data_IF_294102188517
#
_entry.id   IF_294102188517
#
_cell.length_a   1.000
_cell.length_b   1.000
_cell.length_c   1.000
_cell.angle_alpha   90.00
_cell.angle_beta   90.00
_cell.angle_gamma   90.00
#
_symmetry.space_group_name_H-M   'P 1'
#
loop_
_entity.id
_entity.type
_entity.pdbx_description
1 polymer ?
#
# COMPACT_ATOMS: atom_id res chain seq x y z
N UNK A 1 36.18 10.77 -65.06
CA UNK A 1 35.07 11.49 -65.92
C UNK A 1 34.26 10.39 -64.91
N UNK A 2 33.69 11.08 -63.39
CA UNK A 2 33.13 10.84 -63.11
C UNK A 2 31.71 10.99 -63.14
N UNK A 3 30.34 10.02 -62.46
CA UNK A 3 29.71 9.92 -63.24
C UNK A 3 28.75 10.91 -62.45
N UNK A 4 27.75 11.61 -63.01
CA UNK A 4 26.61 12.51 -62.48
C UNK A 4 26.32 12.17 -60.92
N UNK A 5 26.17 13.17 -59.80
CA UNK A 5 24.86 12.12 -58.90
C UNK A 5 23.88 12.38 -59.60
N UNK A 6 23.31 11.28 -59.21
CA UNK A 6 22.12 10.27 -59.12
C UNK A 6 21.10 11.34 -58.19
N UNK A 7 20.50 11.95 -58.86
CA UNK A 7 18.81 12.80 -58.16
C UNK A 7 18.62 11.90 -56.97
N UNK A 8 18.54 11.80 -55.75
CA UNK A 8 18.23 11.08 -54.83
C UNK A 8 16.69 11.92 -55.09
N UNK A 9 15.74 12.03 -55.27
CA UNK A 9 14.35 12.10 -55.61
C UNK A 9 14.28 12.35 -53.66
N UNK A 10 14.42 13.22 -53.50
CA UNK A 10 13.44 13.65 -52.15
C UNK A 10 12.32 13.04 -51.67
N UNK A 11 11.81 12.02 -50.90
CA UNK A 11 10.58 11.48 -50.88
C UNK A 11 10.02 12.72 -50.23
N UNK A 12 8.94 13.34 -50.85
CA UNK A 12 8.43 14.55 -50.23
C UNK A 12 7.29 13.96 -48.74
N UNK A 13 7.89 14.93 -47.31
CA UNK A 13 7.29 13.88 -46.45
C UNK A 13 6.02 14.59 -45.87
N UNK A 14 5.23 14.82 -47.00
CA UNK A 14 4.16 15.09 -47.34
C UNK A 14 3.19 13.94 -47.01
N UNK A 15 2.49 13.30 -46.07
CA UNK A 15 1.57 12.65 -45.95
C UNK A 15 0.34 13.27 -46.62
N UNK A 16 0.08 11.80 -48.01
CA UNK A 16 -1.08 12.18 -48.74
C UNK A 16 -2.47 12.33 -48.33
N UNK A 17 -3.38 12.94 -48.93
CA UNK A 17 -4.65 12.94 -48.23
C UNK A 17 -5.63 11.76 -48.14
N UNK A 18 -5.04 10.99 -48.86
CA UNK A 18 -5.05 9.30 -49.08
C UNK A 18 -4.77 8.72 -48.19
N UNK A 19 -3.52 8.90 -47.54
CA UNK A 19 -3.12 7.93 -46.39
C UNK A 19 -3.42 8.76 -45.29
N UNK A 20 -3.82 10.11 -45.40
CA UNK A 20 -4.37 10.68 -43.78
C UNK A 20 -5.99 9.79 -43.87
N UNK A 21 -6.43 9.77 -45.09
CA UNK A 21 -7.92 9.11 -44.96
C UNK A 21 -8.07 7.52 -44.20
N UNK A 22 -6.88 7.06 -44.97
CA UNK A 22 -6.47 5.87 -44.85
C UNK A 22 -6.36 5.20 -43.18
N UNK A 23 -5.23 6.16 -42.47
CA UNK A 23 -5.06 6.29 -41.40
C UNK A 23 -6.36 6.51 -40.68
N UNK A 24 -7.06 7.37 -40.77
CA UNK A 24 -8.43 8.10 -40.17
C UNK A 24 -10.09 7.00 -40.22
N UNK A 25 -9.68 6.02 -41.35
CA UNK A 25 -10.34 4.85 -41.27
C UNK A 25 -9.62 3.66 -39.92
N UNK A 26 -8.44 3.18 -39.84
CA UNK A 26 -8.24 2.22 -39.03
C UNK A 26 -8.39 3.06 -37.60
N UNK A 27 -8.43 4.27 -37.35
CA UNK A 27 -9.01 4.77 -36.03
C UNK A 27 -10.32 4.49 -35.69
N UNK A 28 -11.30 3.91 -36.35
CA UNK A 28 -12.49 3.42 -36.54
C UNK A 28 -12.88 2.09 -36.48
N UNK A 29 -11.68 0.84 -36.95
CA UNK A 29 -11.74 -0.29 -37.31
C UNK A 29 -11.33 -0.73 -35.41
N UNK A 30 -12.74 -1.55 -34.83
CA UNK A 30 -12.68 -2.04 -34.28
C UNK A 30 -12.01 -3.23 -33.57
N UNK A 31 -11.41 -3.58 -35.04
CA UNK A 31 -10.58 -4.89 -34.65
C UNK A 31 -9.47 -5.04 -34.54
N UNK A 32 -8.67 -3.29 -35.09
CA UNK A 32 -7.02 -3.10 -34.95
C UNK A 32 -7.42 -2.00 -33.39
N UNK A 33 -8.24 -1.37 -33.07
CA UNK A 33 -8.69 -1.24 -31.62
C UNK A 33 -8.28 -2.17 -30.44
N UNK A 34 -8.99 -3.24 -30.54
CA UNK A 34 -9.06 -4.43 -30.02
C UNK A 34 -7.73 -5.09 -29.21
N UNK A 35 -7.20 -5.33 -30.30
CA UNK A 35 -5.30 -5.64 -30.21
C UNK A 35 -4.87 -4.32 -29.72
N UNK A 36 -4.85 -3.04 -29.99
CA UNK A 36 -4.21 -1.99 -29.38
C UNK A 36 -4.03 -1.68 -27.76
N UNK A 37 -5.56 -2.16 -27.59
CA UNK A 37 -6.30 -2.47 -26.01
C UNK A 37 -5.45 -3.21 -25.16
N UNK A 38 -5.20 -4.33 -26.37
CA UNK A 38 -4.66 -5.33 -25.18
C UNK A 38 -3.16 -5.23 -24.89
N UNK A 39 -2.72 -4.03 -25.95
CA UNK A 39 -0.67 -3.87 -25.71
C UNK A 39 -1.38 -2.62 -24.66
N UNK A 40 -2.14 -1.81 -24.73
CA UNK A 40 -2.04 -0.92 -23.67
C UNK A 40 -2.23 -1.14 -22.20
N UNK A 41 -3.42 -2.17 -22.03
CA UNK A 41 -3.48 -2.55 -20.91
C UNK A 41 -2.77 -3.57 -20.37
N UNK A 42 -1.41 -4.12 -20.47
CA UNK A 42 -0.76 -4.72 -19.89
C UNK A 42 -0.04 -5.13 -18.70
N UNK A 43 0.08 -3.36 -18.64
CA UNK A 43 0.34 -3.33 -17.17
C UNK A 43 -0.63 -3.21 -16.36
N UNK A 44 -2.01 -3.20 -16.51
CA UNK A 44 -3.17 -3.43 -15.94
C UNK A 44 -3.77 -4.93 -15.77
N UNK A 45 -3.70 -5.72 -17.26
CA UNK A 45 -3.81 -7.27 -17.40
C UNK A 45 -2.66 -8.14 -16.28
N UNK A 46 -1.38 -7.32 -16.14
CA UNK A 46 -0.41 -7.99 -14.75
C UNK A 46 -0.63 -8.00 -13.68
N UNK A 47 -1.58 -6.92 -13.19
CA UNK A 47 -1.88 -6.82 -11.62
C UNK A 47 -3.49 -7.39 -11.53
N UNK A 48 -4.07 -7.67 -12.46
CA UNK A 48 -5.52 -8.52 -12.43
C UNK A 48 -4.88 -9.43 -11.98
N UNK A 49 -4.04 -10.38 -12.56
CA UNK A 49 -3.70 -11.81 -12.63
C UNK A 49 -2.95 -12.09 -10.83
N UNK A 50 -2.69 -11.41 -10.56
CA UNK A 50 -1.99 -11.40 -8.95
C UNK A 50 -3.66 -11.20 -8.09
N UNK A 51 -3.68 -12.42 -7.39
CA UNK A 51 -4.41 -12.13 -6.35
C UNK A 51 -5.00 -11.87 -5.54
N UNK A 52 -5.70 -10.62 -5.38
CA UNK A 52 -5.69 -10.08 -4.41
C UNK A 52 -6.75 -10.35 -3.13
N UNK A 53 -7.07 -10.10 -1.91
CA UNK A 53 -7.96 -9.93 -0.96
C UNK A 53 -9.72 -9.91 -1.78
N UNK A 54 -10.06 -10.76 -1.68
CA UNK A 54 -11.97 -10.50 -2.32
C UNK A 54 -12.25 -10.09 -1.39
N UNK A 55 -12.04 -8.78 -0.62
CA UNK A 55 -12.15 -7.59 0.15
C UNK A 55 -13.45 -6.51 -0.26
N UNK A 56 -13.75 -6.63 -1.34
CA UNK A 56 -14.45 -5.88 -2.05
C UNK A 56 -15.71 -5.95 -2.91
N UNK A 57 -15.60 -6.90 -3.33
CA UNK A 57 -16.49 -8.43 -3.79
C UNK A 57 -17.67 -8.37 -2.48
N UNK A 58 -16.96 -8.72 -1.21
CA UNK A 58 -17.71 -8.80 -0.29
C UNK A 58 -18.16 -7.70 0.71
N UNK A 59 -17.33 -6.45 0.39
CA UNK A 59 -18.14 -5.07 1.05
C UNK A 59 -19.12 -5.16 0.35
N UNK A 60 -19.31 -4.95 -1.34
CA UNK A 60 -20.21 -4.70 -2.46
C UNK A 60 -21.43 -5.33 -1.71
N UNK A 61 -21.28 -6.96 -1.62
CA UNK A 61 -22.58 -7.88 -0.98
C UNK A 61 -23.32 -7.58 0.33
N UNK A 62 -21.98 -6.85 1.19
CA UNK A 62 -22.29 -6.59 2.21
C UNK A 62 -23.20 -5.18 2.51
N UNK A 63 -23.32 -4.07 1.69
CA UNK A 63 -24.04 -3.31 1.45
C UNK A 63 -25.07 -3.70 0.28
N UNK A 64 -25.16 -4.52 -0.44
CA UNK A 64 -26.21 -5.09 -1.24
C UNK A 64 -27.54 -5.70 -0.78
N UNK A 65 -26.99 -6.17 0.77
CA UNK A 65 -28.28 -6.81 1.95
C UNK A 65 -28.74 -5.73 2.02
N UNK A 66 -28.56 -4.81 2.14
CA UNK A 66 -29.30 -3.12 2.31
C UNK A 66 -30.11 -2.57 1.69
N UNK A 67 -29.15 -2.43 0.75
CA UNK A 67 -29.66 -1.85 -1.21
C UNK A 67 -30.78 -3.01 -2.10
N UNK A 68 -30.44 -4.13 -2.22
CA UNK A 68 -30.97 -5.17 -3.13
C UNK A 68 -31.49 -4.35 -4.62
N UNK A 69 -29.88 -3.96 -5.06
CA UNK A 69 -30.26 -4.23 -6.15
C UNK A 69 -30.28 -5.09 -7.40
N UNK A 70 -30.72 -5.27 -8.93
CA UNK A 70 -30.42 -6.06 -9.80
C UNK A 70 -28.96 -6.99 -9.38
N UNK A 71 -28.62 -7.97 -9.99
CA UNK A 71 -27.55 -8.70 -10.15
C UNK A 71 -26.98 -8.21 -10.84
N UNK A 72 -26.78 -7.92 -11.97
CA UNK A 72 -26.69 -7.46 -12.86
C UNK A 72 -25.52 -5.94 -13.01
N UNK A 73 -26.82 -5.11 -11.91
CA UNK A 73 -26.11 -4.28 -11.99
C UNK A 73 -24.99 -4.09 -11.02
N UNK A 74 -25.41 -5.18 -10.05
CA UNK A 74 -24.21 -5.00 -8.80
C UNK A 74 -22.56 -5.90 -9.70
N UNK A 75 -23.12 -6.55 -10.29
CA UNK A 75 -21.99 -6.92 -11.36
C UNK A 75 -21.07 -5.76 -12.18
N UNK A 76 -22.23 -5.31 -12.88
CA UNK A 76 -21.46 -3.92 -13.49
C UNK A 76 -20.53 -3.20 -12.35
N UNK A 77 -21.18 -2.70 -11.49
CA UNK A 77 -20.86 -1.91 -10.56
C UNK A 77 -19.61 -2.10 -10.18
N UNK A 78 -19.63 -3.57 -9.39
CA UNK A 78 -18.49 -4.34 -9.06
C UNK A 78 -17.09 -4.22 -10.23
N UNK A 79 -17.22 -4.60 -11.28
CA UNK A 79 -16.20 -4.14 -12.28
C UNK A 79 -15.73 -3.07 -12.09
N UNK A 80 -16.38 -1.76 -12.43
CA UNK A 80 -16.02 -0.53 -12.72
C UNK A 80 -15.45 -0.26 -11.00
N UNK A 81 -15.86 -0.37 -9.86
CA UNK A 81 -14.67 -0.21 -8.67
C UNK A 81 -13.45 -0.93 -8.28
N UNK A 82 -13.72 -2.19 -9.11
CA UNK A 82 -12.20 -3.56 -9.28
C UNK A 82 -11.60 -2.82 -10.27
N UNK A 83 -11.51 -2.31 -11.48
CA UNK A 83 -11.24 -1.27 -12.51
C UNK A 83 -10.55 -0.12 -11.69
N UNK A 84 -11.29 0.79 -11.18
CA UNK A 84 -10.69 1.85 -10.70
C UNK A 84 -9.78 1.72 -9.45
N UNK A 85 -9.88 0.48 -8.52
CA UNK A 85 -9.07 0.11 -7.72
C UNK A 85 -7.55 -0.43 -8.44
N UNK A 86 -7.50 -1.02 -9.09
CA UNK A 86 -6.06 -1.79 -9.69
C UNK A 86 -5.75 -1.03 -10.75
N UNK A 87 -6.46 0.13 -11.35
CA UNK A 87 -5.76 1.73 -11.67
C UNK A 87 -4.82 2.20 -11.07
N UNK A 88 -5.79 2.59 -10.03
CA UNK A 88 -5.16 3.35 -8.75
C UNK A 88 -3.69 2.87 -7.73
N UNK A 89 -3.77 1.43 -7.91
CA UNK A 89 -2.44 1.12 -7.42
C UNK A 89 -1.34 0.83 -8.37
N UNK A 90 -1.39 1.04 -9.55
CA UNK A 90 -0.72 1.31 -10.44
C UNK A 90 0.05 2.88 -10.38
N UNK A 91 -0.91 3.53 -10.42
CA UNK A 91 -0.40 4.89 -10.04
C UNK A 91 0.50 4.92 -8.30
N UNK A 92 -0.38 4.32 -7.70
CA UNK A 92 0.07 4.77 -5.93
C UNK A 92 1.57 4.21 -6.20
N UNK A 93 1.79 2.96 -6.53
CA UNK A 93 3.05 2.51 -6.88
C UNK A 93 4.08 3.42 -7.63
N UNK A 94 3.95 4.08 -8.26
CA UNK A 94 4.84 4.88 -9.26
C UNK A 94 5.14 6.21 -8.01
N UNK A 95 3.96 6.57 -7.54
CA UNK A 95 4.32 8.24 -6.69
C UNK A 95 4.39 7.46 -5.20
N UNK A 96 4.47 6.24 -5.03
CA UNK A 96 5.15 6.22 -3.53
C UNK A 96 6.78 5.38 -3.83
N UNK A 97 6.98 5.29 -5.30
CA UNK A 97 8.36 4.26 -5.50
C UNK A 97 7.98 3.01 -5.00
N UNK A 98 7.40 2.43 -4.44
CA UNK A 98 6.92 1.20 -4.78
C UNK A 98 7.70 0.00 -5.02
N UNK A 99 8.07 -1.03 -4.16
CA UNK A 99 9.02 -2.41 -5.24
C UNK A 99 8.10 -3.28 -5.13
N UNK A 100 7.44 -4.00 -4.34
CA UNK A 100 6.21 -5.30 -4.52
C UNK A 100 4.96 -4.42 -4.28
N UNK A 101 4.30 -5.20 -5.26
CA UNK A 101 2.92 -5.15 -4.84
C UNK A 101 2.35 -6.43 -4.62
N UNK A 102 1.68 -7.15 -3.85
CA UNK A 102 0.96 -8.36 -3.55
C UNK A 102 2.09 -9.17 -3.90
N UNK A 103 3.37 -9.40 -3.43
CA UNK A 103 4.79 -9.82 -3.34
C UNK A 103 5.43 -10.56 -4.57
N UNK A 104 4.65 -9.26 -5.66
CA UNK A 104 5.57 -9.85 -6.65
C UNK A 104 6.22 -8.10 -7.49
N UNK A 105 7.20 -7.96 -8.50
CA UNK A 105 7.23 -6.69 -8.73
C UNK A 105 6.10 -6.04 -9.22
N UNK A 106 6.30 -4.37 -8.99
CA UNK A 106 5.50 -3.19 -9.34
C UNK A 106 5.01 -3.71 -10.83
N UNK A 107 3.87 -2.92 -11.56
CA UNK A 107 3.91 -2.99 -13.01
C UNK A 107 5.25 -2.50 -13.95
N UNK A 108 5.12 -1.03 -13.09
CA UNK A 108 6.07 -0.14 -13.91
C UNK A 108 7.41 -0.21 -13.85
N UNK A 109 8.10 -1.40 -12.90
CA UNK A 109 9.31 -2.07 -13.41
C UNK A 109 9.57 -3.25 -14.14
N UNK A 110 8.33 -3.27 -14.42
CA UNK A 110 8.63 -4.55 -15.54
C UNK A 110 8.57 -3.70 -17.11
N UNK A 111 7.21 -3.01 -17.03
CA UNK A 111 6.64 -2.38 -18.64
C UNK A 111 6.76 -0.55 -18.40
N UNK A 112 7.65 -0.19 -17.45
CA UNK A 112 8.15 1.35 -16.54
C UNK A 112 7.45 2.27 -16.89
N UNK A 113 7.57 3.15 -16.40
CA UNK A 113 7.12 4.29 -15.84
C UNK A 113 5.51 4.47 -16.58
N UNK A 114 6.53 4.99 -17.99
CA UNK A 114 5.25 5.73 -19.12
C UNK A 114 4.43 4.65 -18.97
N UNK A 115 4.86 3.53 -19.44
CA UNK A 115 3.38 2.77 -19.73
C UNK A 115 2.20 2.50 -18.98
N UNK A 116 2.99 2.35 -17.88
CA UNK A 116 1.94 1.82 -16.32
C UNK A 116 1.11 3.08 -16.18
N UNK A 117 1.58 4.60 -16.45
CA UNK A 117 0.85 5.52 -16.06
C UNK A 117 -0.54 5.49 -16.74
N UNK A 118 0.19 5.68 -18.40
CA UNK A 118 -0.78 5.56 -19.49
C UNK A 118 -1.33 4.25 -20.01
N UNK A 119 -1.89 2.78 -18.85
CA UNK A 119 -2.41 2.08 -18.91
C UNK A 119 -3.43 2.37 -17.66
N UNK A 120 -2.46 2.76 -16.59
CA UNK A 120 -3.48 3.08 -15.51
C UNK A 120 -4.79 4.65 -16.18
N UNK A 121 -4.27 5.28 -16.55
CA UNK A 121 -5.14 6.49 -17.17
C UNK A 121 -6.18 6.12 -17.69
N UNK A 122 -5.71 5.33 -19.22
CA UNK A 122 -6.59 4.73 -20.11
C UNK A 122 -7.94 3.87 -19.58
N UNK A 123 -7.74 2.41 -18.36
CA UNK A 123 -8.46 2.51 -17.31
C UNK A 123 -9.49 3.24 -17.14
N UNK A 124 -8.97 4.60 -16.22
CA UNK A 124 -10.31 5.01 -15.83
C UNK A 124 -10.97 5.61 -16.73
N UNK A 125 -10.44 5.83 -17.91
CA UNK A 125 -11.40 6.36 -18.90
C UNK A 125 -12.28 5.14 -19.53
N UNK A 126 -11.78 4.03 -19.61
CA UNK A 126 -12.75 3.00 -19.73
C UNK A 126 -13.99 2.37 -18.24
N UNK A 127 -13.57 2.82 -17.24
CA UNK A 127 -14.19 2.71 -16.10
C UNK A 127 -15.63 3.95 -15.83
N UNK A 128 -15.12 5.52 -16.75
CA UNK A 128 -16.29 6.34 -17.26
C UNK A 128 -17.38 5.85 -17.92
N UNK A 129 -16.48 4.31 -19.30
CA UNK A 129 -17.76 4.11 -20.49
C UNK A 129 -18.25 3.20 -19.89
N UNK A 130 -18.06 2.66 -18.71
CA UNK A 130 -18.45 1.43 -18.31
C UNK A 130 -19.47 1.91 -16.99
N UNK A 131 -19.13 3.19 -16.73
CA UNK A 131 -20.70 3.99 -15.86
C UNK A 131 -21.22 4.76 -16.66
N UNK A 132 -21.09 4.90 -17.78
CA UNK A 132 -22.21 5.49 -18.53
C UNK A 132 -22.95 4.71 -19.49
N UNK A 133 -22.51 3.42 -19.38
CA UNK A 133 -23.52 1.97 -19.85
C UNK A 133 -24.43 1.66 -18.83
N UNK A 134 -24.48 2.30 -17.86
CA UNK A 134 -25.36 1.76 -16.30
C UNK A 134 -26.59 2.69 -16.69
N UNK A 135 -26.40 3.39 -17.98
CA UNK A 135 -27.95 4.09 -18.46
C UNK A 135 -28.49 4.73 -17.31
N UNK A 136 -28.04 5.24 -15.87
CA UNK A 136 -28.61 6.22 -14.96
C UNK A 136 -28.10 7.70 -15.59
N UNK A 137 -28.94 8.65 -15.25
CA UNK A 137 -28.67 10.21 -15.66
C UNK A 137 -27.67 10.75 -14.67
N UNK A 138 -27.44 10.60 -13.47
CA UNK A 138 -26.48 10.74 -12.25
C UNK A 138 -25.33 10.05 -12.10
N UNK A 139 -25.04 8.61 -12.65
CA UNK A 139 -24.06 8.24 -12.77
C UNK A 139 -22.61 8.97 -12.94
N UNK A 140 -22.41 9.50 -14.04
CA UNK A 140 -21.51 9.80 -14.56
C UNK A 140 -21.05 11.32 -13.37
N UNK A 141 -21.84 12.00 -12.71
CA UNK A 141 -21.57 13.02 -11.82
C UNK A 141 -20.93 12.13 -10.29
N UNK A 142 -21.83 11.33 -10.10
CA UNK A 142 -21.42 10.35 -8.87
C UNK A 142 -19.93 9.95 -9.08
N UNK A 143 -19.51 9.36 -10.48
CA UNK A 143 -18.06 8.95 -10.58
C UNK A 143 -17.24 10.14 -10.79
N UNK A 144 -17.71 11.30 -11.36
CA UNK A 144 -16.34 12.52 -11.30
C UNK A 144 -16.59 13.15 -9.42
N UNK A 145 -17.57 13.07 -9.03
CA UNK A 145 -17.89 13.47 -7.67
C UNK A 145 -16.79 12.69 -6.63
N UNK A 146 -16.48 11.60 -7.02
CA UNK A 146 -15.79 10.68 -6.08
C UNK A 146 -14.67 10.79 -6.40
N UNK A 147 -13.91 10.72 -7.86
CA UNK A 147 -12.58 10.64 -8.17
C UNK A 147 -11.84 12.12 -8.16
N UNK A 148 -12.83 12.85 -7.89
CA UNK A 148 -12.43 14.58 -7.27
C UNK A 148 -11.93 14.33 -6.13
N UNK A 149 -12.95 13.49 -5.20
CA UNK A 149 -12.29 13.17 -3.55
C UNK A 149 -10.97 12.33 -3.32
N UNK A 150 -10.61 11.38 -4.22
CA UNK A 150 -9.79 10.50 -4.41
C UNK A 150 -8.62 11.44 -4.60
N UNK A 151 -8.54 12.02 -5.41
CA UNK A 151 -7.59 12.84 -5.85
C UNK A 151 -7.09 13.98 -5.02
N UNK A 152 -8.38 14.39 -4.28
CA UNK A 152 -8.01 15.42 -3.09
C UNK A 152 -7.05 14.30 -2.27
N UNK A 153 -7.68 13.42 -1.70
CA UNK A 153 -6.58 12.68 -0.54
C UNK A 153 -5.57 12.29 -0.69
N UNK A 154 -5.31 11.62 -2.12
CA UNK A 154 -4.11 10.92 -2.68
C UNK A 154 -3.23 12.96 -2.73
N UNK A 155 -3.88 13.78 -3.20
CA UNK A 155 -2.32 14.59 -3.50
C UNK A 155 -2.26 15.55 -2.03
N UNK A 156 -3.16 15.24 -0.81
CA UNK A 156 -3.03 15.83 0.22
C UNK A 156 -1.89 14.97 0.94
N UNK A 157 -1.46 13.95 1.13
CA UNK A 157 -0.81 12.78 1.20
C UNK A 157 0.40 12.64 0.81
N UNK A 158 0.51 12.83 -0.58
CA UNK A 158 1.86 13.29 -1.43
C UNK A 158 2.57 14.71 -0.56
N UNK A 159 1.48 15.76 -0.78
CA UNK A 159 2.04 16.80 -0.73
C UNK A 159 3.06 16.88 0.71
N UNK A 160 2.28 16.21 2.09
CA UNK A 160 2.76 15.95 3.24
C UNK A 160 4.10 15.53 3.65
N UNK A 161 4.02 14.26 2.55
CA UNK A 161 5.24 13.02 2.39
C UNK A 161 6.48 14.21 2.27
N UNK A 162 6.07 15.18 0.74
CA UNK A 162 6.68 15.74 -0.47
C UNK A 162 8.05 16.95 0.36
N UNK A 163 6.73 17.54 1.12
CA UNK A 163 6.86 19.21 1.85
C UNK A 163 7.66 18.63 3.10
N UNK A 164 7.73 17.33 3.78
CA UNK A 164 8.21 16.66 4.72
C UNK A 164 6.90 17.42 6.51
N UNK A 165 6.21 18.54 5.97
CA UNK A 165 4.70 18.67 7.34
C UNK A 165 4.06 17.52 7.84
N UNK A 166 4.23 17.05 8.75
CA UNK A 166 3.39 16.35 9.07
C UNK A 166 1.91 16.74 9.41
N UNK A 167 0.72 16.28 9.01
CA UNK A 167 -0.38 16.63 9.56
C UNK A 167 -0.66 16.25 10.73
N UNK A 168 -1.65 16.77 11.21
CA UNK A 168 -2.91 16.77 12.31
C UNK A 168 -3.40 15.56 12.34
N UNK A 169 -3.61 14.90 13.09
CA UNK A 169 -4.85 13.57 13.48
C UNK A 169 -5.69 13.87 12.65
N UNK A 170 -6.63 15.28 12.63
CA UNK A 170 -7.97 15.67 11.59
C UNK A 170 -7.86 15.63 10.86
N UNK A 171 -6.53 16.12 9.97
CA UNK A 171 -6.10 16.07 8.69
C UNK A 171 -6.42 14.90 7.89
N UNK A 172 -5.29 13.93 8.57
CA UNK A 172 -5.05 12.58 8.18
C UNK A 172 -6.04 11.85 8.25
N UNK A 173 -7.24 11.87 9.36
CA UNK A 173 -8.72 11.42 9.13
C UNK A 173 -9.49 12.18 7.98
N UNK A 174 -9.66 13.67 7.38
CA UNK A 174 -10.12 13.80 6.30
C UNK A 174 -9.23 13.39 5.21
N UNK A 175 -8.03 12.74 4.79
CA UNK A 175 -7.49 12.48 3.84
C UNK A 175 -8.15 11.74 3.56
N UNK A 176 -8.14 10.44 4.56
CA UNK A 176 -8.36 9.14 4.52
C UNK A 176 -9.89 9.12 4.20
N UNK A 177 -10.89 9.47 4.84
CA UNK A 177 -12.24 9.64 4.08
C UNK A 177 -12.02 9.55 3.20
N UNK A 178 -10.96 10.62 2.17
CA UNK A 178 -11.12 11.25 0.81
C UNK A 178 -10.54 10.05 -0.13
N UNK A 179 -9.43 9.39 0.30
CA UNK A 179 -8.98 8.59 -0.55
C UNK A 179 -9.46 7.53 -0.33
N UNK A 180 -9.54 6.62 0.47
CA UNK A 180 -10.17 5.67 0.92
C UNK A 180 -11.51 5.40 0.98
N UNK A 181 -11.92 6.39 2.02
CA UNK A 181 -13.31 6.19 1.41
C UNK A 181 -13.98 6.68 0.31
N UNK A 182 -13.74 7.54 -0.38
CA UNK A 182 -14.10 7.83 -1.84
C UNK A 182 -14.36 6.44 -2.49
N UNK A 183 -13.68 5.81 -2.87
CA UNK A 183 -13.90 4.16 -3.90
C UNK A 183 -14.96 3.81 -3.27
N UNK A 184 -14.90 3.35 -1.80
CA UNK A 184 -16.18 2.71 -1.07
C UNK A 184 -17.36 3.55 -1.50
N UNK A 185 -17.66 4.77 -1.13
CA UNK A 185 -18.51 5.64 -1.75
C UNK A 185 -18.88 5.87 -2.99
N UNK A 186 -18.16 5.62 -3.80
CA UNK A 186 -18.54 5.46 -5.22
C UNK A 186 -19.59 4.02 -5.45
N UNK A 187 -18.72 3.02 -5.19
CA UNK A 187 -19.58 1.70 -4.68
C UNK A 187 -21.19 2.00 -4.32
N UNK A 188 -21.58 2.40 -3.01
CA UNK A 188 -22.66 2.79 -2.54
C UNK A 188 -23.17 3.83 -3.19
N UNK A 189 -22.69 4.75 -3.60
CA UNK A 189 -23.51 6.19 -4.66
C UNK A 189 -23.95 5.26 -5.57
N UNK A 190 -23.18 4.60 -6.49
CA UNK A 190 -23.28 3.94 -7.78
C UNK A 190 -24.54 2.89 -7.55
N UNK A 191 -24.74 2.23 -6.24
CA UNK A 191 -25.48 1.16 -6.05
C UNK A 191 -26.86 2.04 -5.82
N UNK A 192 -27.01 2.96 -4.65
CA UNK A 192 -28.26 3.84 -4.58
C UNK A 192 -28.86 4.00 -5.76
N UNK A 193 -27.86 4.19 -6.88
CA UNK A 193 -29.25 4.54 -7.99
C UNK A 193 -29.82 4.04 -8.55
N UNK A 194 -29.54 2.29 -8.28
CA UNK A 194 -31.01 1.45 -8.84
C UNK A 194 -31.35 0.82 -7.64
N UNK A 195 -31.43 1.53 -6.43
CA UNK A 195 -32.35 1.19 -4.89
C UNK A 195 -33.43 1.92 -4.63
N UNK A 196 -34.16 1.69 -3.96
CA UNK A 196 -35.45 2.17 -3.28
C UNK A 196 -34.41 2.91 -1.76
N UNK A 197 -33.56 2.23 -1.30
CA UNK A 197 -33.11 2.34 -0.44
C UNK A 197 -31.92 3.40 -0.23
N UNK A 198 -32.32 4.43 0.40
CA UNK A 198 -32.03 5.88 0.23
C UNK A 198 -31.32 6.86 1.57
N UNK A 199 -30.49 5.16 1.97
CA UNK A 199 -30.65 5.94 3.77
C UNK A 199 -28.87 6.42 3.60
N UNK A 200 -28.79 7.19 4.95
CA UNK A 200 -27.14 7.69 4.57
C UNK A 200 -26.20 6.86 5.14
N UNK A 201 -25.21 6.18 4.20
CA UNK A 201 -23.92 5.02 4.38
C UNK A 201 -22.85 5.95 4.83
N UNK A 202 -22.69 7.43 4.58
CA UNK A 202 -21.62 8.12 5.20
C UNK A 202 -20.94 7.79 6.28
N UNK A 203 -21.43 8.04 7.15
CA UNK A 203 -21.10 7.87 8.86
C UNK A 203 -20.09 6.17 8.63
N UNK A 204 -20.88 5.24 8.05
CA UNK A 204 -20.47 3.99 8.19
C UNK A 204 -19.18 4.15 6.53
N UNK A 205 -19.20 4.47 6.29
CA UNK A 205 -18.39 4.13 5.17
C UNK A 205 -17.14 5.65 5.96
N UNK A 206 -17.11 6.31 6.20
CA UNK A 206 -16.14 6.83 6.67
C UNK A 206 -15.28 6.33 7.42
N UNK A 207 -16.06 5.30 8.67
CA UNK A 207 -15.87 4.75 9.31
C UNK A 207 -14.48 3.34 9.33
N UNK A 208 -15.73 2.79 7.85
CA UNK A 208 -14.44 1.75 7.26
C UNK A 208 -13.31 2.49 6.81
N UNK A 209 -13.45 3.50 5.89
CA UNK A 209 -12.47 3.88 5.03
C UNK A 209 -11.15 4.22 5.98
N UNK A 210 -11.33 4.86 7.32
CA UNK A 210 -10.69 4.95 8.26
C UNK A 210 -9.83 3.46 8.85
N UNK A 211 -10.60 3.29 9.05
CA UNK A 211 -10.33 1.70 9.86
C UNK A 211 -9.20 0.69 9.29
N UNK A 212 -9.79 0.68 7.25
CA UNK A 212 -8.54 -0.23 6.33
C UNK A 212 -7.41 0.83 6.57
N UNK A 213 -7.25 2.58 6.37
CA UNK A 213 -6.04 3.18 6.19
C UNK A 213 -5.31 2.58 7.23
N UNK A 214 -5.93 2.96 8.28
CA UNK A 214 -4.87 3.06 9.71
C UNK A 214 -4.64 1.45 10.03
N UNK A 215 -5.18 0.34 9.85
CA UNK A 215 -5.35 -0.88 9.41
C UNK A 215 -3.53 -1.57 8.68
N UNK A 216 -4.02 -0.62 7.58
CA UNK A 216 -3.25 -0.66 6.33
C UNK A 216 -1.68 -0.31 7.29
N UNK A 217 -1.92 0.89 7.75
CA UNK A 217 -0.33 1.73 8.08
C UNK A 217 0.23 1.15 9.28
N UNK A 218 -0.86 0.59 10.49
CA UNK A 218 -0.26 -0.49 11.38
C UNK A 218 0.35 -1.56 10.44
N UNK A 219 -0.06 -2.77 9.97
CA UNK A 219 0.41 -3.91 9.02
C UNK A 219 1.76 -3.32 8.75
N UNK A 220 1.77 -2.71 7.91
CA UNK A 220 2.74 -2.30 6.90
C UNK A 220 4.77 -2.34 8.21
N UNK A 221 4.41 -1.68 9.56
CA UNK A 221 5.37 -1.99 10.63
C UNK A 221 5.27 -2.55 11.28
N UNK A 222 4.10 -3.22 11.26
CA UNK A 222 4.09 -4.39 12.72
C UNK A 222 4.15 -5.78 11.68
N UNK A 223 3.64 -6.09 11.65
CA UNK A 223 3.47 -7.86 10.56
C UNK A 223 4.32 -8.04 9.19
N UNK A 224 5.17 -9.18 9.88
CA UNK A 224 6.01 -9.85 9.16
C UNK A 224 5.56 -10.89 8.06
N UNK A 225 3.88 -10.81 7.85
CA UNK A 225 3.41 -11.57 6.37
C UNK A 225 3.47 -10.63 5.66
N UNK A 226 2.99 -9.13 6.37
CA UNK A 226 2.97 -7.96 5.28
C UNK A 226 4.19 -7.47 4.90
N UNK A 227 5.39 -7.75 5.05
CA UNK A 227 6.88 -7.96 4.68
C UNK A 227 6.96 -9.00 3.30
N UNK A 228 5.66 -10.41 3.19
CA UNK A 228 5.63 -10.81 2.15
C UNK A 228 4.91 -10.19 1.16
N UNK A 229 3.91 -9.23 1.13
CA UNK A 229 3.21 -8.76 0.48
C UNK A 229 3.80 -7.53 -0.27
N UNK A 230 4.42 -6.32 0.79
CA UNK A 230 5.35 -5.31 0.47
C UNK A 230 6.51 -5.44 1.18
N UNK A 231 7.58 -4.27 0.93
CA UNK A 231 8.85 -4.61 1.54
C UNK A 231 8.73 -4.31 2.72
N UNK A 232 9.64 -4.59 3.37
CA UNK A 232 10.27 -4.52 4.77
C UNK A 232 9.68 -2.89 5.63
N UNK A 233 8.25 -2.03 6.35
CA UNK A 233 8.21 -1.51 6.56
C UNK A 233 8.39 0.15 5.02
N UNK A 234 7.91 -0.60 4.40
CA UNK A 234 7.89 0.11 3.01
C UNK A 234 7.71 2.15 3.11
N UNK A 235 6.49 1.86 3.89
CA UNK A 235 5.85 3.21 4.58
C UNK A 235 6.77 4.28 4.96
N UNK A 236 7.91 3.51 5.50
CA UNK A 236 9.09 4.28 6.05
C UNK A 236 10.46 5.08 4.88
N UNK A 237 10.34 3.77 3.76
CA UNK A 237 11.35 4.05 2.70
C UNK A 237 10.28 5.21 1.94
N UNK A 238 8.87 5.38 1.89
CA UNK A 238 8.10 6.21 0.90
C UNK A 238 8.35 7.33 1.81
N UNK A 239 8.33 7.47 3.16
CA UNK A 239 8.82 8.69 3.78
C UNK A 239 7.64 9.13 4.12
N UNK A 240 6.24 7.88 3.90
CA UNK A 240 4.91 8.42 4.24
C UNK A 240 4.51 9.00 5.87
N UNK A 241 3.90 9.76 5.80
CA UNK A 241 2.78 10.25 7.51
C UNK A 241 1.87 9.36 7.82
N UNK A 242 2.32 7.77 7.62
CA UNK A 242 1.26 6.85 8.62
C UNK A 242 0.93 7.36 9.70
N UNK A 243 -0.44 6.63 10.35
CA UNK A 243 -1.15 6.96 11.63
C UNK A 243 -0.10 6.84 12.57
N UNK A 244 0.62 5.51 12.83
CA UNK A 244 1.52 5.55 13.83
C UNK A 244 2.75 6.72 13.89
N UNK A 245 3.41 7.01 12.67
CA UNK A 245 4.36 8.22 12.77
C UNK A 245 3.75 9.21 12.73
N UNK A 246 2.80 9.35 12.35
CA UNK A 246 1.85 11.10 13.08
C UNK A 246 1.99 11.11 14.32
N UNK A 247 1.19 9.82 15.17
CA UNK A 247 1.02 9.88 16.37
C UNK A 247 2.60 10.43 17.18
N UNK A 248 3.82 9.88 16.87
CA UNK A 248 5.25 9.66 17.65
C UNK A 248 5.82 11.09 16.88
N UNK A 249 5.17 11.47 15.95
CA UNK A 249 6.22 13.34 15.44
C UNK A 249 5.65 14.00 16.35
N UNK A 250 4.28 14.05 16.29
CA UNK A 250 3.67 15.00 17.53
C UNK A 250 3.62 14.66 18.63
N UNK A 251 3.76 13.58 18.99
CA UNK A 251 3.78 13.38 20.66
C UNK A 251 5.17 13.90 21.04
N UNK A 252 6.41 14.18 20.40
CA UNK A 252 7.87 14.77 21.07
C UNK A 252 8.15 15.87 20.04
N UNK A 253 7.68 16.82 20.59
CA UNK A 253 8.06 18.20 19.86
C UNK A 253 9.48 18.57 19.55
N UNK A 254 10.26 18.30 20.70
CA UNK A 254 11.57 17.85 20.72
C UNK A 254 12.70 17.47 19.71
N UNK A 255 12.61 15.93 19.84
CA UNK A 255 13.09 14.96 19.58
C UNK A 255 12.39 14.70 18.11
N UNK A 256 13.21 15.03 16.77
CA UNK A 256 12.46 14.70 15.82
C UNK A 256 13.59 13.75 15.08
N UNK A 257 13.92 12.87 15.77
CA UNK A 257 14.23 11.32 15.40
C UNK A 257 13.75 10.92 14.22
N UNK A 258 12.03 10.28 14.64
CA UNK A 258 11.41 9.75 13.62
C UNK A 258 11.53 10.88 12.21
N UNK A 259 11.18 11.62 12.84
CA UNK A 259 10.67 12.70 11.37
C UNK A 259 12.09 12.94 10.40
N UNK A 260 13.53 12.89 11.09
CA UNK A 260 14.59 12.55 10.31
C UNK A 260 14.91 11.63 9.73
N UNK A 261 14.60 10.11 10.49
CA UNK A 261 14.75 8.84 9.83
C UNK A 261 13.49 8.89 8.63
N UNK A 262 12.47 9.73 8.82
CA UNK A 262 11.19 9.61 7.62
C UNK A 262 11.85 10.27 6.32
N UNK A 263 12.48 11.74 6.49
CA UNK A 263 13.06 12.40 5.72
C UNK A 263 14.31 11.64 4.80
N UNK A 264 14.49 10.71 4.99
CA UNK A 264 15.83 10.17 4.64
C UNK A 264 15.30 8.93 3.35
N UNK A 265 13.67 8.43 3.45
CA UNK A 265 13.80 7.12 2.77
C UNK A 265 14.51 6.21 2.53
N UNK A 266 14.86 6.37 3.55
CA UNK A 266 16.24 5.11 3.54
C UNK A 266 15.22 3.60 3.60
N UNK A 267 16.46 2.76 2.72
CA UNK A 267 16.15 1.53 2.12
C UNK A 267 17.01 0.87 3.55
N UNK A 268 17.75 1.29 4.34
CA UNK A 268 18.33 0.03 5.41
C UNK A 268 17.64 -0.33 6.55
N UNK A 269 17.87 -1.29 6.78
CA UNK A 269 16.79 -2.23 7.57
C UNK A 269 17.10 -1.96 9.18
N UNK A 270 18.20 -1.78 9.04
CA UNK A 270 18.37 -1.66 10.88
C UNK A 270 18.00 0.14 11.14
N UNK A 271 18.10 0.51 10.31
CA UNK A 271 17.69 1.84 10.78
C UNK A 271 16.15 2.45 10.73
N UNK A 272 15.61 1.13 9.55
CA UNK A 272 13.79 1.11 9.85
C UNK A 272 13.22 0.26 11.07
N UNK A 273 14.04 -0.75 11.34
CA UNK A 273 14.25 -1.27 13.11
C UNK A 273 14.41 -0.51 14.00
N UNK A 274 15.07 0.08 14.19
CA UNK A 274 15.26 1.89 15.28
C UNK A 274 14.53 2.28 15.23
N UNK A 275 13.84 2.93 13.79
CA UNK A 275 12.25 3.53 13.82
C UNK A 275 11.59 2.96 14.50
N UNK A 276 11.16 1.95 14.07
CA UNK A 276 9.83 1.17 14.42
C UNK A 276 10.07 0.94 16.27
N UNK A 277 11.55 0.22 16.72
CA UNK A 277 11.12 0.55 18.08
C UNK A 277 11.22 1.82 19.13
N UNK A 278 11.08 3.17 17.93
CA UNK A 278 11.09 4.02 18.28
C UNK A 278 9.56 4.21 18.49
N UNK A 279 8.71 3.80 17.77
CA UNK A 279 7.41 4.47 17.87
C UNK A 279 7.15 3.14 18.71
N UNK A 280 7.36 2.52 18.82
CA UNK A 280 6.52 1.68 20.20
C UNK A 280 7.40 1.91 21.80
N UNK A 281 8.17 2.32 22.06
CA UNK A 281 8.59 3.44 23.14
C UNK A 281 7.55 4.63 23.26
N UNK A 282 7.04 5.22 22.31
CA UNK A 282 6.68 6.56 21.94
C UNK A 282 5.08 5.87 22.47
N UNK A 283 4.98 4.68 22.30
CA UNK A 283 3.21 3.89 22.46
C UNK A 283 2.48 4.50 21.00
N UNK A 284 2.53 4.38 20.10
CA UNK A 284 2.30 4.67 19.15
C UNK A 284 1.33 3.75 18.41
N UNK A 285 2.17 2.36 18.44
CA UNK A 285 1.43 1.18 18.22
C UNK A 285 0.25 1.00 19.21
N UNK A 286 0.06 0.92 20.10
CA UNK A 286 -0.69 0.76 21.71
C UNK A 286 -1.77 1.73 21.27
N UNK A 287 -1.32 3.16 20.96
CA UNK A 287 -2.26 4.02 20.51
C UNK A 287 -3.26 4.17 19.36
N UNK A 288 -2.34 3.21 18.16
CA UNK A 288 -2.93 2.76 16.88
C UNK A 288 -3.93 1.37 17.15
N UNK A 289 -3.85 0.57 17.82
CA UNK A 289 -4.62 -0.59 18.38
C UNK A 289 -6.12 0.11 19.06
N UNK A 290 -5.82 1.11 20.02
CA UNK A 290 -6.87 1.74 20.84
C UNK A 290 -7.90 1.94 20.00
N UNK A 291 -7.43 3.19 18.85
CA UNK A 291 -8.20 3.81 17.70
C UNK A 291 -9.06 2.63 16.78
N UNK A 292 -7.72 1.67 16.62
CA UNK A 292 -8.51 0.42 15.98
C UNK A 292 -10.17 0.15 16.79
N UNK A 293 -9.60 -0.62 18.01
CA UNK A 293 -10.97 -0.82 18.40
C UNK A 293 -11.91 0.46 18.35
N UNK A 294 -11.76 1.13 18.92
CA UNK A 294 -12.63 2.15 18.44
C UNK A 294 -13.58 2.45 17.46
N UNK A 295 -12.81 2.29 16.42
CA UNK A 295 -13.30 2.08 14.91
C UNK A 295 -14.03 1.23 14.93
N UNK A 296 -13.77 -0.30 15.33
CA UNK A 296 -14.41 -1.37 15.10
C UNK A 296 -15.55 -1.31 15.82
N UNK A 297 -15.75 -0.73 17.33
CA UNK A 297 -17.05 -0.38 17.96
C UNK A 297 -17.73 0.41 17.46
N UNK A 298 -17.33 1.58 17.06
CA UNK A 298 -18.25 2.37 16.32
C UNK A 298 -19.13 1.95 14.71
N UNK A 299 -18.31 1.45 14.50
CA UNK A 299 -18.59 0.64 13.02
C UNK A 299 -19.82 -0.25 13.20
N UNK A 300 -19.53 -1.07 14.57
CA UNK A 300 -20.68 -1.87 14.94
C UNK A 300 -21.66 -1.47 15.29
N UNK A 301 -21.63 -0.36 16.14
CA UNK A 301 -22.68 0.54 16.40
C UNK A 301 -23.57 1.04 14.95
N UNK A 302 -22.91 1.12 14.43
CA UNK A 302 -23.77 1.64 12.76
C UNK A 302 -24.31 1.00 12.44
N UNK A 303 -23.93 0.12 12.04
CA UNK A 303 -24.52 -1.50 11.42
C UNK A 303 -25.45 -1.92 12.04
N UNK A 304 -26.17 -1.85 13.37
CA UNK A 304 -26.96 -2.41 14.37
C UNK A 304 -28.07 -0.83 14.45
N UNK A 305 -27.65 0.32 14.24
CA UNK A 305 -28.17 1.73 13.83
C UNK A 305 -29.29 1.45 12.50
N UNK A 306 -28.58 0.55 11.33
CA UNK A 306 -28.60 0.43 9.95
C UNK A 306 -29.83 -0.92 10.32
N UNK A 307 -29.95 -1.50 11.35
CA UNK A 307 -31.11 -2.51 11.14
C UNK A 307 -30.05 -4.06 11.20
N UNK A 308 -28.94 -3.86 11.50
CA UNK A 308 -28.17 -5.33 11.19
C UNK A 308 -27.57 -5.37 9.70
N UNK A 309 -26.43 -6.52 9.91
CA UNK A 309 -26.40 -6.77 8.80
C UNK A 309 -25.24 -8.24 8.95
N UNK A 310 -25.56 -9.27 8.77
CA UNK A 310 -24.73 -10.15 8.98
C UNK A 310 -23.66 -10.66 7.75
N UNK A 311 -23.46 -10.25 6.65
CA UNK A 311 -22.30 -10.35 5.78
C UNK A 311 -21.62 -9.03 6.05
N UNK A 312 -21.49 -7.71 6.94
CA UNK A 312 -20.52 -6.65 7.32
C UNK A 312 -19.96 -6.82 8.98
N UNK A 313 -20.85 -7.94 9.49
CA UNK A 313 -20.18 -8.18 10.52
C UNK A 313 -19.54 -9.27 10.41
N UNK A 314 -19.15 -10.55 9.44
CA UNK A 314 -18.77 -11.40 9.03
C UNK A 314 -17.10 -10.69 8.51
N UNK A 315 -17.37 -9.56 7.32
CA UNK A 315 -16.51 -8.56 7.35
C UNK A 315 -15.71 -8.26 8.30
N UNK A 316 -15.79 -7.77 9.27
CA UNK A 316 -15.61 -6.96 10.21
C UNK A 316 -14.99 -7.89 11.08
N UNK A 317 -15.42 -9.09 11.49
CA UNK A 317 -14.40 -9.74 11.86
C UNK A 317 -13.27 -10.26 11.36
N UNK A 318 -13.48 -10.60 10.06
CA UNK A 318 -12.10 -10.76 9.60
C UNK A 318 -11.14 -9.95 9.59
N UNK A 319 -11.53 -8.54 9.83
CA UNK A 319 -10.68 -7.36 9.84
C UNK A 319 -9.96 -7.41 10.93
N UNK A 320 -10.08 -8.24 12.17
CA UNK A 320 -9.83 -8.19 13.43
C UNK A 320 -8.55 -8.74 13.09
N UNK A 321 -8.28 -9.37 12.13
CA UNK A 321 -7.49 -10.22 11.85
C UNK A 321 -5.44 -9.56 12.39
N UNK A 322 -5.36 -8.48 12.94
CA UNK A 322 -4.17 -7.99 13.44
C UNK A 322 -3.88 -8.21 14.80
N UNK A 323 -5.02 -8.77 15.33
CA UNK A 323 -5.02 -9.06 16.94
C UNK A 323 -4.26 -10.16 17.45
N UNK A 324 -4.55 -11.12 16.18
CA UNK A 324 -3.81 -12.73 16.30
C UNK A 324 -2.49 -12.49 16.15
N UNK A 325 -1.64 -11.84 15.33
CA UNK A 325 -0.11 -11.34 15.15
C UNK A 325 0.30 -11.34 15.96
N UNK A 326 -0.02 -10.09 17.11
CA UNK A 326 0.70 -9.45 18.24
C UNK A 326 0.85 -10.96 19.52
N UNK A 327 -0.35 -11.87 19.25
CA UNK A 327 0.09 -12.75 20.15
C UNK A 327 1.30 -13.77 19.99
N UNK A 328 2.03 -13.63 18.81
CA UNK A 328 2.66 -14.69 18.49
C UNK A 328 4.30 -13.76 18.73
N UNK A 329 4.00 -12.20 18.19
CA UNK A 329 5.53 -11.25 19.01
C UNK A 329 5.30 -10.90 20.25
N UNK A 330 4.33 -11.18 20.73
CA UNK A 330 4.87 -11.03 22.23
C UNK A 330 5.47 -12.59 23.20
N UNK A 331 4.75 -13.27 22.71
CA UNK A 331 5.54 -14.92 23.08
C UNK A 331 7.01 -14.72 22.97
N UNK A 332 7.16 -14.78 21.46
CA UNK A 332 8.94 -14.77 21.11
C UNK A 332 9.90 -13.52 21.45
N UNK A 333 9.25 -12.60 22.13
CA UNK A 333 10.13 -11.73 22.55
C UNK A 333 10.06 -11.60 24.00
N UNK A 334 9.08 -12.62 24.83
CA UNK A 334 9.06 -12.95 25.85
C UNK A 334 10.15 -14.33 26.10
N UNK A 335 10.31 -14.38 24.75
CA UNK A 335 11.29 -16.10 24.72
C UNK A 335 13.04 -15.48 24.83
N UNK A 336 12.97 -14.59 24.11
CA UNK A 336 14.45 -13.96 23.89
C UNK A 336 14.83 -13.32 25.06
N UNK A 337 14.05 -12.53 26.21
CA UNK A 337 14.26 -11.98 27.14
C UNK A 337 14.53 -13.03 28.30
N UNK A 338 13.92 -14.56 28.24
CA UNK A 338 14.17 -15.24 29.18
C UNK A 338 15.21 -16.21 28.89
N UNK A 339 15.30 -16.01 27.91
CA UNK A 339 16.82 -17.32 27.31
C UNK A 339 18.15 -16.28 28.14
N UNK A 340 17.51 -14.91 27.62
CA UNK A 340 19.60 -13.78 28.16
C UNK A 340 19.09 -13.77 29.49
N UNK A 341 18.08 -13.88 30.30
CA UNK A 341 17.88 -14.33 31.87
C UNK A 341 18.99 -15.40 32.55
N UNK A 342 18.33 -16.19 31.68
CA UNK A 342 19.08 -18.06 32.13
C UNK A 342 20.57 -17.80 31.60
N UNK A 343 21.24 -17.11 31.00
CA UNK A 343 22.90 -17.18 30.33
C UNK A 343 23.46 -16.11 31.09
N UNK A 344 23.34 -15.40 32.11
CA UNK A 344 24.13 -14.74 33.28
C UNK A 344 24.33 -15.15 34.64
N UNK A 345 24.50 -16.70 34.94
CA UNK A 345 24.99 -17.21 36.66
C UNK A 345 26.53 -17.61 36.37
N UNK A 346 27.18 -16.96 37.39
CA UNK A 346 28.39 -17.65 38.03
C UNK A 346 28.80 -18.87 38.40
N UNK A 347 29.29 -19.64 37.51
CA UNK A 347 29.73 -20.93 38.05
C UNK A 347 30.70 -20.83 38.94
N UNK A 348 30.43 -21.34 40.61
CA UNK A 348 31.14 -21.25 41.26
C UNK A 348 32.43 -22.41 41.55
N UNK A 349 33.56 -22.11 41.82
CA UNK A 349 34.46 -23.47 41.34
C UNK A 349 34.50 -24.89 41.97
N UNK A 350 34.59 -25.83 41.83
CA UNK A 350 35.10 -27.16 42.17
C UNK A 350 36.38 -27.76 42.97
N UNK A 351 36.56 -28.57 43.86
CA UNK A 351 37.98 -28.93 44.82
C UNK A 351 38.81 -29.23 44.70
N UNK A 352 39.97 -29.00 45.16
CA UNK A 352 41.21 -29.53 45.19
C UNK A 352 41.53 -31.09 44.96
N UNK A 353 42.02 -31.84 44.66
CA UNK A 353 42.61 -33.34 45.18
C UNK A 353 43.48 -33.08 44.35
N UNK A 354 44.98 -33.34 45.83
CA UNK A 354 46.34 -34.00 45.67
C UNK A 354 46.57 -34.77 45.21
N UNK A 355 47.18 -35.17 44.06
CA UNK A 355 48.37 -36.08 44.15
C UNK A 355 49.75 -36.05 43.44
N UNK A 356 50.69 -36.27 44.42
CA UNK A 356 52.51 -36.44 44.13
C UNK A 356 52.91 -36.65 42.50
N UNK A 357 53.95 -35.95 42.10
CA UNK A 357 54.83 -37.08 41.54
C UNK A 357 55.83 -35.97 40.28
N UNK A 358 57.15 -36.01 40.69
CA UNK A 358 58.37 -36.08 40.07
C UNK A 358 58.44 -35.44 38.20
N UNK A 359 59.96 -34.65 38.51
CA UNK A 359 60.76 -33.90 37.84
C UNK A 359 60.38 -34.18 36.65
N UNK A 360 60.75 -32.55 35.38
CA UNK A 360 61.96 -32.31 35.07
C UNK A 360 62.43 -30.76 34.66
N UNK A 361 63.12 -30.31 34.53
CA UNK A 361 63.90 -29.18 33.42
C UNK A 361 63.40 -29.08 32.45
N UNK A 362 63.15 -28.05 32.19
CA UNK A 362 63.74 -27.21 30.75
C UNK A 362 62.88 -25.97 30.48
N UNK A 363 64.33 -24.82 30.73
CA UNK A 363 64.34 -23.06 30.00
C UNK A 363 63.76 -23.16 28.95
N UNK A 364 63.30 -22.23 28.75
CA UNK A 364 64.05 -21.00 27.96
C UNK A 364 63.05 -20.05 27.53
N UNK A 365 63.80 -18.89 27.69
CA UNK A 365 63.34 -17.15 26.67
C UNK A 365 63.04 -17.05 25.80
N UNK A 366 61.89 -15.70 25.84
CA UNK A 366 62.07 -14.83 25.67
C UNK A 366 62.11 -14.42 24.18
N UNK A 367 60.71 -13.82 23.21
CA UNK A 367 60.61 -12.78 22.29
C UNK A 367 59.55 -12.27 21.66
N UNK A 368 59.07 -11.55 21.75
CA UNK A 368 58.53 -10.44 20.85
C UNK A 368 59.49 -9.65 20.18
N UNK A 369 58.73 -8.98 19.13
CA UNK A 369 57.75 -8.61 18.34
C UNK A 369 57.91 -8.77 17.14
N UNK A 370 56.61 -8.28 16.11
CA UNK A 370 56.80 -7.31 15.11
C UNK A 370 55.79 -7.09 14.06
N UNK A 371 55.24 -5.31 13.74
CA UNK A 371 54.34 -4.79 13.39
C UNK A 371 54.37 -5.39 11.90
N UNK A 372 53.08 -5.24 11.27
CA UNK A 372 53.25 -4.68 9.93
C UNK A 372 51.93 -4.11 9.59
N UNK A 373 51.88 -2.72 9.36
CA UNK A 373 50.81 -1.74 8.86
C UNK A 373 50.69 -2.20 7.13
N UNK A 374 49.35 -1.95 6.62
CA UNK A 374 49.43 -1.45 5.41
C UNK A 374 47.75 -1.33 5.17
N UNK A 375 47.70 0.44 4.95
CA UNK A 375 46.38 0.65 4.35
C UNK A 375 46.35 0.38 2.78
N UNK A 376 45.26 0.19 1.95
CA UNK A 376 45.34 0.73 0.77
C UNK A 376 43.80 1.33 0.18
N UNK A 377 43.12 1.84 -0.10
CA UNK A 377 42.19 2.71 -1.19
C UNK A 377 40.78 2.68 -0.87
#
# INVERSE_FOLDING_TARGET
>A
MFPPPSLIKARSPVTTMDELNSILQKTKDKSTQKEQDEILLQPFSYIQEIPGKQFRSELALAFNHWLLIPAEMLTQIGDIVQMLHNSSLLIDDIEDNSILRRGVPVAHSIYGVASTINAANYALFLALEKVQQLGHPEATRVYTEQLLELHRGQGMEIYWRDSFTCPSESDYKLMTVRKTGGLFMLAIRLMQLFSSNKEDYSKLTAILGLYFQIRDDYCNLSLKEYTENKSFAEDLTEGKFGFPVIHAVRSQKQDKQVLHILRQRTHDIEVKKYCISLLEKLGSFQYTRKVLESLDAEARAEVTRLGGNPYMDRLLNKLLSWKTSDTVSINQSNQINHNNMQATSPSSPSPLTTTTGSTTTATNRIVSPNQNTLNCN
#
